data_IF_063872207701
#
_entry.id   IF_063872207701
#
_cell.length_a   1.000
_cell.length_b   1.000
_cell.length_c   1.000
_cell.angle_alpha   90.00
_cell.angle_beta   90.00
_cell.angle_gamma   90.00
#
_symmetry.space_group_name_H-M   'P 1'
#
loop_
_entity.id
_entity.type
_entity.pdbx_description
1 polymer ?
#
# COMPACT_ATOMS: atom_id res chain seq x y z
N UNK A 1 -34.41 20.29 -9.43
CA UNK A 1 -34.15 19.06 -10.04
C UNK A 1 -33.15 18.08 -9.49
N UNK A 2 -33.35 17.15 -8.50
CA UNK A 2 -32.70 16.19 -7.66
C UNK A 2 -31.99 15.17 -8.91
N UNK A 3 -30.73 15.25 -9.42
CA UNK A 3 -30.11 13.99 -10.07
C UNK A 3 -29.24 13.61 -8.90
N UNK A 4 -29.45 12.24 -7.86
CA UNK A 4 -29.27 11.20 -7.62
C UNK A 4 -28.22 10.46 -8.42
N UNK A 5 -27.01 10.56 -8.73
CA UNK A 5 -26.25 10.00 -9.56
C UNK A 5 -25.89 8.85 -8.56
N UNK A 6 -26.64 7.46 -8.96
CA UNK A 6 -26.38 5.72 -9.66
C UNK A 6 -24.83 5.72 -8.37
N UNK A 7 -25.34 4.75 -7.39
CA UNK A 7 -24.70 4.28 -6.44
C UNK A 7 -24.41 2.59 -7.83
N UNK A 8 -23.79 2.94 -8.73
CA UNK A 8 -23.23 1.58 -9.57
C UNK A 8 -22.01 1.23 -8.78
N UNK A 9 -22.01 -0.40 -8.37
CA UNK A 9 -21.47 -1.21 -7.89
C UNK A 9 -20.08 -1.11 -8.86
N UNK A 10 -18.69 -0.08 -8.16
CA UNK A 10 -17.73 -0.04 -9.09
C UNK A 10 -16.96 -1.37 -9.05
N UNK A 11 -16.60 -1.86 -10.35
CA UNK A 11 -16.46 -2.97 -10.71
C UNK A 11 -14.52 -3.16 -10.15
N UNK A 12 -14.33 -2.06 -9.82
CA UNK A 12 -12.82 -1.70 -9.25
C UNK A 12 -12.49 -2.42 -8.03
N UNK A 13 -12.16 -3.59 -8.21
CA UNK A 13 -11.20 -4.34 -6.93
C UNK A 13 -10.08 -3.22 -6.65
N UNK A 14 -10.14 -2.94 -5.20
CA UNK A 14 -9.48 -2.39 -4.83
C UNK A 14 -8.13 -2.70 -3.98
N UNK A 15 -8.43 -4.07 -3.27
CA UNK A 15 -6.84 -4.66 -3.52
C UNK A 15 -6.29 -5.00 -4.61
N UNK A 16 -6.27 -4.43 -5.92
CA UNK A 16 -5.53 -4.33 -7.13
C UNK A 16 -5.07 -2.92 -7.54
N UNK A 17 -5.49 -2.00 -6.47
CA UNK A 17 -5.28 -0.60 -6.62
C UNK A 17 -3.63 -0.26 -6.14
N UNK A 18 -2.70 -0.47 -6.95
CA UNK A 18 -1.10 0.05 -6.25
C UNK A 18 -1.62 0.87 -5.02
N UNK A 19 -0.19 0.94 -4.31
CA UNK A 19 -0.08 1.04 -3.13
C UNK A 19 0.11 3.10 -3.16
N UNK A 20 -0.86 3.64 -2.55
CA UNK A 20 -1.01 4.98 -2.95
C UNK A 20 0.58 6.13 -2.08
N UNK A 21 0.72 6.97 -3.28
CA UNK A 21 1.90 7.54 -2.93
C UNK A 21 1.89 7.94 -1.73
N UNK A 22 1.03 8.42 -0.85
CA UNK A 22 1.15 8.66 0.54
C UNK A 22 1.72 7.02 1.69
N UNK A 23 1.64 5.91 1.15
CA UNK A 23 1.73 4.64 1.17
C UNK A 23 3.57 4.55 1.18
N UNK A 24 3.48 4.97 -0.50
CA UNK A 24 4.67 4.54 -1.02
C UNK A 24 6.06 5.28 -0.23
N UNK A 25 5.86 6.66 -0.17
CA UNK A 25 6.71 7.28 0.73
C UNK A 25 7.31 7.30 2.12
N UNK A 26 6.44 6.40 3.58
CA UNK A 26 7.36 5.73 4.39
C UNK A 26 7.87 4.87 3.82
N UNK A 27 7.18 3.87 3.17
CA UNK A 27 8.31 2.75 2.72
C UNK A 27 9.80 2.84 2.07
N UNK A 28 9.24 3.99 0.96
CA UNK A 28 10.80 4.23 0.76
C UNK A 28 11.34 4.93 2.03
N UNK A 29 11.22 5.44 3.07
CA UNK A 29 11.89 5.97 3.87
C UNK A 29 12.61 5.13 4.96
N UNK A 30 11.84 3.69 4.76
CA UNK A 30 12.50 2.85 5.82
C UNK A 30 13.56 2.24 5.09
N UNK A 31 13.38 1.79 3.60
CA UNK A 31 14.69 1.45 3.00
C UNK A 31 15.73 2.23 2.71
N UNK A 32 15.37 3.60 2.76
CA UNK A 32 16.31 3.87 2.85
C UNK A 32 17.24 4.44 3.71
N UNK A 33 16.51 4.05 5.57
CA UNK A 33 17.06 3.71 6.18
C UNK A 33 17.73 3.03 6.79
N UNK A 34 17.44 1.69 6.08
CA UNK A 34 18.06 0.53 6.21
C UNK A 34 19.33 0.36 5.02
N UNK A 35 19.26 0.90 4.13
CA UNK A 35 20.66 1.08 3.15
C UNK A 35 21.34 1.78 3.45
N UNK A 36 21.07 3.48 4.11
CA UNK A 36 22.46 4.05 4.54
C UNK A 36 23.18 3.37 6.20
N UNK A 37 22.07 2.49 6.95
CA UNK A 37 22.84 1.40 7.83
C UNK A 37 23.93 0.29 7.05
N UNK A 38 23.86 0.08 5.93
CA UNK A 38 24.75 -1.01 5.49
C UNK A 38 25.92 -0.56 4.70
N UNK A 39 25.21 0.91 4.12
CA UNK A 39 26.49 1.89 3.31
C UNK A 39 27.73 2.24 4.68
N UNK A 40 27.09 2.63 5.29
CA UNK A 40 27.86 3.10 6.59
C UNK A 40 28.85 1.88 7.65
N UNK A 41 28.75 0.92 7.42
CA UNK A 41 29.06 0.06 7.97
C UNK A 41 30.39 -0.47 8.66
N UNK A 42 31.23 0.73 7.40
CA UNK A 42 33.04 0.27 7.73
C UNK A 42 33.13 1.68 8.06
N UNK A 43 32.44 2.05 9.06
CA UNK A 43 32.42 3.36 9.93
C UNK A 43 32.28 3.66 11.56
N UNK A 44 33.14 3.28 12.10
CA UNK A 44 33.28 2.86 13.64
C UNK A 44 32.05 4.07 14.57
N UNK A 45 32.06 5.01 14.37
CA UNK A 45 31.33 5.92 15.35
C UNK A 45 30.63 6.99 14.23
N UNK A 46 28.99 6.34 14.01
CA UNK A 46 28.26 7.31 13.18
C UNK A 46 27.51 7.88 14.17
N UNK A 47 26.92 9.09 14.58
CA UNK A 47 26.11 9.74 14.62
C UNK A 47 24.53 8.92 14.08
N UNK A 48 24.19 7.89 14.15
CA UNK A 48 23.06 7.02 13.41
C UNK A 48 21.79 7.91 13.65
N UNK A 49 21.39 8.00 12.95
CA UNK A 49 19.84 8.87 12.86
C UNK A 49 18.68 7.14 13.49
N UNK A 50 18.07 7.27 15.11
CA UNK A 50 17.47 6.42 15.36
C UNK A 50 16.37 6.41 14.10
N UNK A 51 15.60 5.03 14.51
CA UNK A 51 14.68 4.45 13.35
C UNK A 51 13.45 5.20 13.31
N UNK A 52 13.31 5.71 14.64
CA UNK A 52 11.90 6.40 15.10
C UNK A 52 12.23 7.88 14.49
N UNK A 53 13.34 8.58 14.80
CA UNK A 53 13.31 9.98 14.12
C UNK A 53 12.69 10.65 13.02
N UNK A 54 12.56 11.22 12.78
CA UNK A 54 11.81 12.58 12.10
C UNK A 54 12.12 11.90 10.68
N UNK A 55 11.42 11.41 9.66
CA UNK A 55 11.57 10.95 8.19
C UNK A 55 12.56 9.44 7.92
N UNK A 56 12.92 8.50 8.61
CA UNK A 56 13.02 7.35 8.73
C UNK A 56 12.15 6.22 8.47
N UNK A 57 10.95 6.92 8.71
CA UNK A 57 9.64 5.64 8.51
C UNK A 57 9.08 5.20 9.37
N UNK A 58 9.21 4.84 10.60
CA UNK A 58 10.00 4.01 11.58
C UNK A 58 9.00 4.92 12.59
N UNK A 59 7.66 4.59 13.70
CA UNK A 59 7.79 5.19 14.81
C UNK A 59 7.81 4.33 16.14
N UNK A 60 7.95 5.10 17.45
CA UNK A 60 8.12 4.44 18.72
C UNK A 60 6.63 4.07 19.01
N UNK A 61 6.09 2.74 19.08
CA UNK A 61 4.89 2.81 20.44
C UNK A 61 4.88 2.26 21.43
N UNK A 62 3.98 2.99 22.51
CA UNK A 62 3.33 2.97 23.52
C UNK A 62 4.16 2.25 24.37
N UNK A 63 4.09 1.25 23.93
CA UNK A 63 5.07 -0.16 24.25
C UNK A 63 6.23 -0.12 24.04
N UNK A 64 6.82 0.89 23.49
CA UNK A 64 8.76 0.98 22.90
C UNK A 64 8.99 0.47 22.18
N UNK A 65 8.01 -0.53 21.65
CA UNK A 65 8.17 -1.19 20.62
C UNK A 65 8.64 -0.42 18.93
N UNK A 66 9.08 -1.14 17.98
CA UNK A 66 9.68 -0.28 16.92
C UNK A 66 8.39 -0.89 15.76
N UNK A 67 7.33 0.32 15.10
CA UNK A 67 6.41 -0.09 14.30
C UNK A 67 6.65 0.50 12.97
N UNK A 68 6.71 0.62 11.46
CA UNK A 68 6.37 0.50 10.32
C UNK A 68 5.14 2.08 9.87
N UNK A 69 5.39 3.14 9.71
CA UNK A 69 4.38 3.98 9.30
C UNK A 69 3.86 3.66 8.21
N UNK A 70 2.84 2.97 8.16
CA UNK A 70 2.22 2.54 7.20
C UNK A 70 1.60 3.64 5.70
N UNK A 71 1.27 4.58 6.34
CA UNK A 71 0.91 5.91 5.56
C UNK A 71 0.99 6.93 6.14
N UNK A 72 1.28 7.93 4.85
CA UNK A 72 0.75 9.50 5.69
C UNK A 72 0.25 10.21 5.36
N UNK A 73 -1.20 9.67 5.18
CA UNK A 73 -2.39 9.94 4.66
C UNK A 73 -3.19 9.17 5.12
N UNK A 74 -4.39 9.27 5.29
CA UNK A 74 -5.80 8.44 5.01
C UNK A 74 -5.28 7.34 3.68
N UNK A 75 -5.31 6.42 3.80
CA UNK A 75 -5.20 5.24 2.77
C UNK A 75 -6.86 5.82 1.32
N UNK A 76 -7.87 5.70 2.36
CA UNK A 76 -8.76 5.80 1.52
C UNK A 76 -9.35 7.10 1.43
N UNK A 77 -9.74 7.80 0.14
CA UNK A 77 -10.41 9.65 -0.17
C UNK A 77 -11.27 9.59 0.88
N UNK A 78 -11.49 10.49 1.71
CA UNK A 78 -12.72 10.82 2.57
C UNK A 78 -13.84 10.37 1.50
N UNK A 79 -14.15 10.91 0.28
CA UNK A 79 -15.66 10.98 -0.35
C UNK A 79 -15.64 9.04 -0.52
N UNK A 80 -14.92 8.36 -0.70
CA UNK A 80 -14.58 6.92 -1.14
C UNK A 80 -15.24 6.29 0.35
N UNK A 81 -14.62 6.91 1.32
CA UNK A 81 -15.47 6.51 2.88
C UNK A 81 -17.09 6.99 3.32
N UNK A 82 -17.00 7.42 2.68
CA UNK A 82 -19.09 8.08 2.59
C UNK A 82 -19.59 7.61 2.12
N UNK A 83 -19.12 6.82 0.31
CA UNK A 83 -19.91 6.38 -0.50
C UNK A 83 -19.94 4.84 0.45
N UNK A 84 -19.46 4.42 0.89
CA UNK A 84 -18.83 2.57 1.34
C UNK A 84 -19.91 3.16 2.75
N UNK A 85 -19.52 3.76 3.39
CA UNK A 85 -20.99 3.83 4.38
C UNK A 85 -22.41 4.16 4.29
N UNK A 86 -22.90 4.40 2.66
CA UNK A 86 -23.90 4.84 2.55
C UNK A 86 -24.32 3.28 1.68
N UNK A 87 -23.47 2.65 1.85
CA UNK A 87 -24.08 1.33 1.13
C UNK A 87 -24.60 0.20 2.29
N UNK A 88 -25.94 -0.20 2.34
CA UNK A 88 -26.62 -0.83 2.85
C UNK A 88 -26.32 -2.22 3.28
N UNK A 89 -25.82 -2.88 4.20
CA UNK A 89 -25.19 -4.07 4.44
C UNK A 89 -26.44 -5.53 3.37
N UNK A 90 -27.79 -5.03 3.34
CA UNK A 90 -29.21 -5.44 2.93
C UNK A 90 -28.98 -5.65 1.42
N UNK A 91 -28.02 -4.88 0.72
CA UNK A 91 -27.87 -4.59 -0.79
C UNK A 91 -27.11 -5.59 -1.17
N UNK A 92 -26.42 -6.65 -0.12
CA UNK A 92 -25.23 -7.48 -0.95
C UNK A 92 -25.61 -8.81 -1.08
N UNK A 93 -27.03 -9.03 -1.22
CA UNK A 93 -27.46 -9.89 -1.82
C UNK A 93 -27.75 -10.36 -3.17
N UNK A 94 -26.89 -10.88 -3.66
CA UNK A 94 -26.90 -11.43 -5.37
C UNK A 94 -24.89 -11.18 -5.92
N UNK A 95 -24.44 -11.86 -5.28
CA UNK A 95 -23.32 -11.83 -6.70
C UNK A 95 -22.97 -13.21 -6.58
N UNK A 96 -23.34 -14.17 -7.32
CA UNK A 96 -23.37 -15.22 -8.29
C UNK A 96 -21.81 -15.27 -8.62
N UNK A 97 -20.89 -16.56 -7.65
CA UNK A 97 -19.85 -16.73 -7.42
C UNK A 97 -19.73 -17.20 -9.16
N UNK A 98 -19.19 -16.27 -9.82
CA UNK A 98 -18.35 -16.65 -11.23
C UNK A 98 -16.77 -16.53 -10.84
N UNK A 99 -16.41 -17.64 -10.55
CA UNK A 99 -14.92 -18.35 -10.91
C UNK A 99 -14.21 -17.22 -11.98
N UNK A 100 -13.47 -16.23 -11.09
CA UNK A 100 -12.49 -15.47 -12.28
C UNK A 100 -11.29 -16.41 -11.86
N UNK A 101 -11.47 -17.56 -13.21
CA UNK A 101 -9.72 -17.93 -13.53
C UNK A 101 -9.26 -16.82 -13.57
N UNK A 102 -8.36 -17.01 -12.48
CA UNK A 102 -6.94 -16.24 -12.54
C UNK A 102 -6.23 -16.76 -13.53
N UNK A 103 -5.58 -16.22 -14.65
CA UNK A 103 -4.93 -16.18 -15.90
C UNK A 103 -3.27 -16.30 -14.65
N UNK A 104 -2.78 -17.42 -14.42
CA UNK A 104 -1.71 -17.19 -14.08
C UNK A 104 -0.08 -17.01 -14.70
N UNK A 105 0.34 -15.50 -14.34
CA UNK A 105 1.06 -15.08 -14.93
C UNK A 105 2.26 -15.82 -14.82
N UNK A 106 2.47 -16.66 -16.19
CA UNK A 106 4.17 -17.22 -16.25
C UNK A 106 4.98 -16.23 -15.67
N UNK A 107 5.47 -16.02 -14.75
CA UNK A 107 6.80 -15.48 -14.54
C UNK A 107 7.98 -15.87 -15.36
N UNK A 108 8.21 -17.26 -15.63
CA UNK A 108 9.45 -17.53 -16.51
C UNK A 108 9.06 -17.38 -17.60
N UNK A 109 8.29 -17.42 -18.19
CA UNK A 109 8.03 -16.66 -19.55
C UNK A 109 8.51 -15.33 -20.02
N UNK A 110 8.59 -14.35 -18.86
CA UNK A 110 8.96 -12.69 -18.89
C UNK A 110 9.99 -12.27 -18.92
N UNK A 111 11.11 -13.41 -18.43
CA UNK A 111 12.37 -13.04 -18.59
C UNK A 111 13.07 -14.13 -19.92
N UNK A 112 12.15 -15.10 -20.30
CA UNK A 112 12.91 -15.58 -21.49
C UNK A 112 12.99 -14.58 -23.13
N UNK A 113 12.63 -13.47 -22.83
CA UNK A 113 13.08 -13.09 -24.43
C UNK A 113 14.02 -11.62 -24.26
N UNK A 114 14.72 -11.57 -22.88
CA UNK A 114 15.76 -10.49 -23.01
C UNK A 114 17.37 -11.40 -23.48
N UNK A 115 16.98 -13.06 -23.61
CA UNK A 115 18.34 -13.55 -24.16
C UNK A 115 18.23 -13.42 -25.80
N UNK A 116 17.66 -12.75 -26.29
CA UNK A 116 18.44 -13.03 -27.75
C UNK A 116 19.42 -11.42 -28.30
N UNK A 117 20.62 -12.07 -27.75
CA UNK A 117 22.09 -11.64 -28.83
C UNK A 117 22.08 -10.21 -29.68
#
# INVERSE_FOLDING_TARGET
>A
MKNSPRLAKSKVDLARLPPCRAALQPHNKRVNHRVALYKRAHIAIVEKPKPYDEGQGWMRNAKDLLEPIWSSKPILPASLIDLLAAIDPKDKETEDEEDLEVDEVDFDAMFESDEEL
#
